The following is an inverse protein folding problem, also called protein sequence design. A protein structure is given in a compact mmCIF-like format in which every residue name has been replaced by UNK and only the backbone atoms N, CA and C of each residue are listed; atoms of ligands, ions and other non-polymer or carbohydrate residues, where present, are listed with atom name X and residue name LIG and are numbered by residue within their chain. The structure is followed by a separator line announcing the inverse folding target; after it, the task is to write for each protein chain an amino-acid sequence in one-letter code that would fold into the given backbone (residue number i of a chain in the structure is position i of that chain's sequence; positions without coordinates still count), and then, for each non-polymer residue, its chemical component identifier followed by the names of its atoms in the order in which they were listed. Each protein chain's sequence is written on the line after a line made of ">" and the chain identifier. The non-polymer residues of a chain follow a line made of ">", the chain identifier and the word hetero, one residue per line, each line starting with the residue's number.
data_IF_663664165458
#
_entry.id   IF_663664165458
#
_cell.length_a   1.000
_cell.length_b   1.000
_cell.length_c   1.000
_cell.angle_alpha   90.00
_cell.angle_beta   90.00
_cell.angle_gamma   90.00
#
_symmetry.space_group_name_H-M   'P 1'
#
loop_
_entity.id
_entity.type
_entity.pdbx_description
1 polymer ?
#
# COMPACT_ATOMS: atom_id res chain seq x y z
N UNK A 1 -9.90 25.12 0.66
CA UNK A 1 -10.03 24.35 -0.39
C UNK A 1 -10.89 23.08 0.69
N UNK A 2 -12.20 23.29 -0.09
CA UNK A 2 -12.95 22.30 0.30
C UNK A 2 -12.78 20.52 0.55
N UNK A 3 -12.29 19.99 0.85
CA UNK A 3 -12.09 18.37 0.57
C UNK A 3 -13.18 17.41 1.99
N UNK A 4 -13.48 16.21 0.69
CA UNK A 4 -14.40 15.15 1.37
C UNK A 4 -13.48 13.88 1.00
N UNK A 5 -13.36 13.11 2.09
CA UNK A 5 -12.94 11.69 1.20
C UNK A 5 -13.44 10.99 1.87
N UNK A 6 -14.08 10.13 0.67
CA UNK A 6 -15.35 8.97 0.91
C UNK A 6 -14.71 7.99 1.03
N UNK A 7 -15.09 6.95 2.05
CA UNK A 7 -14.77 5.28 1.73
C UNK A 7 -15.67 4.33 2.66
N UNK A 8 -15.25 3.12 2.64
CA UNK A 8 -15.96 2.21 3.79
C UNK A 8 -16.06 2.49 5.32
N UNK A 9 -14.84 2.34 5.54
CA UNK A 9 -14.84 2.71 6.86
C UNK A 9 -13.17 3.61 7.18
N UNK A 10 -13.41 4.46 8.44
CA UNK A 10 -12.16 5.12 8.21
C UNK A 10 -11.62 3.68 9.36
N UNK A 11 -9.45 3.60 9.62
CA UNK A 11 -9.20 2.82 9.91
C UNK A 11 -7.56 3.61 10.31
N UNK A 12 -6.54 3.20 11.02
CA UNK A 12 -5.57 3.40 10.98
C UNK A 12 -4.64 3.78 9.37
N UNK A 13 -5.13 3.10 8.05
CA UNK A 13 -4.63 3.70 7.24
C UNK A 13 -4.62 4.97 6.71
N UNK A 14 -5.85 5.28 7.02
CA UNK A 14 -6.42 6.50 6.61
C UNK A 14 -5.91 7.61 7.46
N UNK A 15 -5.84 7.56 9.05
CA UNK A 15 -5.50 8.60 10.12
C UNK A 15 -4.56 9.31 9.64
N UNK A 16 -3.51 9.06 9.17
CA UNK A 16 -2.35 10.42 9.15
C UNK A 16 -2.30 10.96 8.02
N UNK A 17 -3.63 10.73 6.30
CA UNK A 17 -3.85 11.23 5.19
C UNK A 17 -4.99 12.12 5.53
N UNK A 18 -5.32 11.45 6.60
CA UNK A 18 -6.80 12.49 6.82
C UNK A 18 -6.19 14.04 7.29
N UNK A 19 -5.48 13.94 8.63
CA UNK A 19 -5.01 14.79 9.55
C UNK A 19 -4.21 15.78 8.68
N UNK A 20 -3.78 14.98 7.97
CA UNK A 20 -2.43 15.52 6.71
C UNK A 20 -3.26 16.71 5.78
N UNK A 21 -4.55 16.35 5.67
CA UNK A 21 -5.56 16.82 5.07
C UNK A 21 -6.24 17.91 6.08
N UNK A 22 -6.60 17.96 7.04
CA UNK A 22 -7.40 18.74 8.04
C UNK A 22 -6.71 19.22 8.06
N UNK A 23 -5.49 19.56 8.50
CA UNK A 23 -4.14 20.38 9.20
C UNK A 23 -4.23 21.56 7.82
N UNK A 24 -3.64 20.75 6.48
CA UNK A 24 -3.96 21.72 5.42
C UNK A 24 -4.55 22.38 4.28
N UNK A 25 -6.07 22.28 4.92
CA UNK A 25 -7.09 22.37 4.26
C UNK A 25 -8.06 23.51 5.48
N UNK A 26 -7.34 23.46 6.61
CA UNK A 26 -7.26 24.33 8.19
C UNK A 26 -8.83 24.15 8.62
N UNK A 27 -8.78 23.07 8.38
CA UNK A 27 -10.26 22.23 8.71
C UNK A 27 -11.43 22.35 8.12
N UNK A 28 -11.27 22.40 6.93
CA UNK A 28 -12.35 22.42 5.72
C UNK A 28 -11.75 21.14 5.12
N UNK A 29 -11.92 19.72 5.93
CA UNK A 29 -11.78 18.17 5.57
C UNK A 29 -12.77 17.74 5.90
N UNK A 30 -13.44 16.55 5.10
CA UNK A 30 -14.18 15.35 5.99
C UNK A 30 -13.85 14.31 5.39
N UNK A 31 -14.07 13.07 6.48
CA UNK A 31 -13.87 12.07 5.70
C UNK A 31 -15.26 11.33 6.27
N UNK A 32 -15.55 10.85 5.28
CA UNK A 32 -17.36 10.48 5.00
C UNK A 32 -17.45 8.61 5.34
N UNK A 33 -17.43 8.16 6.48
CA UNK A 33 -17.55 6.48 6.29
C UNK A 33 -19.10 6.10 5.83
N UNK A 34 -19.09 5.23 4.93
CA UNK A 34 -20.18 4.78 4.02
C UNK A 34 -20.74 3.47 4.76
N UNK A 35 -19.56 2.72 5.69
CA UNK A 35 -20.70 1.53 6.36
C UNK A 35 -19.52 1.21 7.45
N UNK A 36 -20.63 0.68 8.44
CA UNK A 36 -20.01 0.52 9.31
C UNK A 36 -18.70 -0.81 9.35
N UNK A 37 -17.81 -0.70 10.54
CA UNK A 37 -16.50 -1.78 10.55
C UNK A 37 -17.13 -3.17 10.94
N UNK A 38 -16.69 -4.20 9.74
CA UNK A 38 -17.46 -5.76 9.94
C UNK A 38 -16.40 -6.24 11.39
N UNK A 39 -17.24 -7.19 12.44
CA UNK A 39 -17.04 -7.59 13.75
C UNK A 39 -14.85 -8.17 13.35
N UNK A 40 -15.36 -8.99 12.54
CA UNK A 40 -13.78 -9.87 11.90
C UNK A 40 -12.92 -8.57 11.93
N UNK A 41 -12.75 -7.63 10.94
CA UNK A 41 -11.77 -6.54 11.11
C UNK A 41 -11.78 -5.67 12.07
N UNK A 42 -12.94 -5.69 13.42
CA UNK A 42 -12.31 -5.30 14.34
C UNK A 42 -11.32 -6.35 15.42
N UNK A 43 -11.50 -7.36 15.43
CA UNK A 43 -11.17 -8.22 16.23
C UNK A 43 -9.22 -8.39 15.57
N UNK A 44 -9.12 -7.92 14.46
CA UNK A 44 -7.69 -7.84 13.57
C UNK A 44 -7.05 -6.27 14.48
N UNK A 45 -7.93 -5.65 14.74
CA UNK A 45 -7.09 -4.32 15.66
C UNK A 45 -7.44 -3.11 15.12
N UNK A 46 -8.33 -3.36 13.55
CA UNK A 46 -8.70 -2.22 12.51
C UNK A 46 -9.61 -1.13 13.32
N UNK A 47 -9.62 -1.38 14.35
CA UNK A 47 -10.98 -0.84 14.53
C UNK A 47 -10.00 0.77 15.63
N UNK A 48 -10.65 1.37 15.19
CA UNK A 48 -10.46 2.64 16.58
C UNK A 48 -11.13 3.19 17.36
N UNK A 49 -10.75 3.55 18.37
CA UNK A 49 -12.14 3.48 19.55
C UNK A 49 -12.22 4.87 19.93
N UNK A 50 -11.38 6.16 19.38
CA UNK A 50 -11.89 7.74 18.86
C UNK A 50 -11.71 8.37 17.95
N UNK A 51 -12.91 8.52 17.21
CA UNK A 51 -12.63 9.14 15.87
C UNK A 51 -12.72 10.87 16.25
N UNK A 52 -11.47 11.11 14.87
CA UNK A 52 -11.88 12.42 14.44
C UNK A 52 -12.65 12.77 14.70
N UNK A 53 -13.25 14.30 14.92
CA UNK A 53 -13.86 15.26 14.62
C UNK A 53 -14.49 15.48 13.67
N UNK A 54 -13.98 15.14 12.41
CA UNK A 54 -14.05 15.71 10.83
C UNK A 54 -14.47 14.27 10.52
N UNK A 55 -14.47 13.00 10.93
CA UNK A 55 -15.05 11.62 10.52
C UNK A 55 -16.60 11.62 10.83
N UNK A 56 -17.88 11.57 9.84
CA UNK A 56 -19.01 11.42 9.91
C UNK A 56 -18.94 9.95 8.95
N UNK A 57 -20.31 9.49 9.93
CA UNK A 57 -20.35 8.03 9.70
C UNK A 57 -22.05 8.60 8.76
N UNK A 58 -22.43 8.53 7.82
CA UNK A 58 -23.54 8.50 6.58
C UNK A 58 -24.31 7.71 7.44
N UNK A 59 -24.12 6.63 7.69
CA UNK A 59 -25.49 5.53 8.61
C UNK A 59 -25.61 5.46 9.30
N UNK A 60 -25.77 7.10 10.56
CA UNK A 60 -25.56 7.06 11.64
C UNK A 60 -27.32 7.35 11.65
N UNK A 61 -27.85 8.73 11.02
CA UNK A 61 -28.88 9.44 10.98
C UNK A 61 -29.60 9.61 9.80
N UNK A 62 -30.31 9.56 9.59
CA UNK A 62 -30.92 10.38 8.12
C UNK A 62 -30.69 11.49 7.73
N UNK A 63 -30.61 12.53 8.93
CA UNK A 63 -29.90 13.88 9.16
C UNK A 63 -28.54 14.00 8.44
N UNK A 64 -27.62 13.20 9.56
CA UNK A 64 -26.14 12.95 9.07
C UNK A 64 -26.33 12.58 7.79
N UNK A 65 -26.74 11.70 6.91
CA UNK A 65 -26.74 11.49 5.72
C UNK A 65 -27.08 12.65 4.54
N UNK A 66 -27.82 13.36 5.05
CA UNK A 66 -28.58 14.94 4.16
C UNK A 66 -27.02 15.96 4.16
N UNK A 67 -26.62 16.10 5.68
CA UNK A 67 -25.33 16.87 5.65
C UNK A 67 -23.74 16.21 5.32
N UNK A 68 -23.99 14.97 5.16
CA UNK A 68 -23.26 14.30 4.01
C UNK A 68 -22.80 14.54 2.33
N UNK A 69 -24.40 14.20 2.30
CA UNK A 69 -24.80 14.64 0.80
C UNK A 69 -24.42 15.95 0.67
N UNK A 70 -24.52 17.06 1.21
CA UNK A 70 -24.22 18.38 0.78
C UNK A 70 -22.84 18.37 0.83
N UNK A 71 -21.97 18.06 2.08
CA UNK A 71 -20.69 18.04 1.79
C UNK A 71 -20.02 17.36 0.46
N UNK A 72 -20.50 16.73 0.36
CA UNK A 72 -20.37 15.45 -1.20
C UNK A 72 -20.32 16.66 -2.30
N UNK A 73 -21.48 16.97 -2.42
CA UNK A 73 -21.38 17.63 -3.48
C UNK A 73 -21.52 19.56 -3.53
N UNK A 74 -20.83 19.94 -2.09
CA UNK A 74 -20.47 21.26 -2.33
C UNK A 74 -18.73 21.46 -2.34
N UNK A 75 -18.26 20.12 -1.48
CA UNK A 75 -16.77 19.97 -1.87
C UNK A 75 -15.59 20.43 -3.16
N UNK A 76 -14.89 21.38 -2.92
CA UNK A 76 -13.99 21.94 -4.13
C UNK A 76 -13.70 20.09 -4.91
N UNK A 77 -12.77 19.32 -3.74
CA UNK A 77 -12.25 17.92 -4.26
C UNK A 77 -13.57 16.78 -3.67
N UNK A 78 -13.43 15.59 -3.86
CA UNK A 78 -13.97 14.10 -3.35
C UNK A 78 -12.83 13.59 -3.95
N UNK A 79 -12.31 12.74 -2.89
CA UNK A 79 -11.44 11.74 -3.26
C UNK A 79 -12.61 10.69 -3.08
N UNK A 80 -12.31 9.56 -3.44
CA UNK A 80 -13.36 8.21 -3.67
C UNK A 80 -12.71 7.03 -3.86
N UNK A 81 -13.06 6.04 -2.79
CA UNK A 81 -12.08 4.67 -2.84
C UNK A 81 -13.66 3.29 -2.79
N UNK A 82 -13.72 2.53 -1.84
CA UNK A 82 -14.75 1.33 -1.98
C UNK A 82 -16.24 2.38 -1.43
N UNK A 83 -16.71 3.55 -1.69
CA UNK A 83 -17.76 3.80 -1.33
C UNK A 83 -18.65 3.82 -3.02
N UNK A 84 -20.46 3.43 -2.07
CA UNK A 84 -21.28 3.71 -3.28
C UNK A 84 -21.63 4.72 -4.58
N UNK A 85 -21.09 4.64 -5.61
CA UNK A 85 -21.49 5.36 -6.68
C UNK A 85 -22.55 6.52 -6.70
N UNK A 86 -23.62 5.86 -5.91
CA UNK A 86 -25.10 6.71 -5.87
C UNK A 86 -24.60 8.01 -5.25
N UNK A 87 -23.85 8.12 -4.31
CA UNK A 87 -23.24 9.27 -3.09
C UNK A 87 -22.79 10.48 -4.53
N UNK A 88 -22.50 9.74 -5.36
CA UNK A 88 -21.79 10.98 -6.53
C UNK A 88 -22.71 11.95 -7.69
N UNK A 89 -23.93 11.12 -7.41
CA UNK A 89 -24.70 10.60 -8.87
C UNK A 89 -24.86 12.64 -8.84
N UNK A 90 -25.16 13.54 -8.15
CA UNK A 90 -25.18 14.95 -8.58
C UNK A 90 -24.19 15.65 -8.97
N UNK A 91 -22.88 15.50 -8.16
CA UNK A 91 -21.66 16.03 -8.04
C UNK A 91 -20.83 15.52 -9.67
N UNK A 92 -21.00 14.43 -9.92
CA UNK A 92 -20.73 14.35 -11.51
C UNK A 92 -21.84 14.63 -12.67
N UNK A 93 -23.18 14.74 -12.31
CA UNK A 93 -24.01 15.73 -13.24
C UNK A 93 -23.56 17.01 -13.61
N UNK A 94 -22.75 17.75 -12.61
CA UNK A 94 -22.71 19.08 -12.07
C UNK A 94 -21.15 19.04 -12.69
N UNK A 95 -20.25 18.05 -13.47
CA UNK A 95 -18.91 17.83 -13.55
C UNK A 95 -18.32 17.97 -12.68
N UNK A 96 -17.77 18.04 -11.22
CA UNK A 96 -17.19 18.91 -10.34
C UNK A 96 -16.06 17.69 -10.11
N UNK A 97 -15.24 17.85 -9.53
CA UNK A 97 -13.96 17.17 -9.52
C UNK A 97 -14.18 16.06 -8.37
N UNK A 98 -13.75 15.08 -8.95
CA UNK A 98 -13.59 13.25 -8.35
C UNK A 98 -12.20 12.81 -8.63
N UNK A 99 -11.69 12.28 -7.57
CA UNK A 99 -10.45 11.76 -7.61
C UNK A 99 -11.02 10.21 -7.17
N UNK A 100 -11.33 9.37 -7.95
CA UNK A 100 -10.91 7.73 -7.28
C UNK A 100 -10.00 7.36 -6.87
N UNK A 101 -10.05 6.36 -5.89
CA UNK A 101 -8.49 5.47 -5.87
C UNK A 101 -8.58 4.00 -5.98
N UNK A 102 -7.99 3.45 -6.41
CA UNK A 102 -8.02 1.99 -6.65
C UNK A 102 -7.09 1.06 -6.96
N UNK A 103 -7.08 0.12 -6.32
CA UNK A 103 -5.88 -1.41 -6.68
C UNK A 103 -6.42 -1.42 -7.79
N UNK A 104 -5.22 -2.56 -8.49
CA UNK A 104 -5.67 -3.40 -9.32
C UNK A 104 -6.81 -3.71 -9.08
N UNK A 105 -7.63 -3.95 -10.30
CA UNK A 105 -8.77 -4.50 -10.86
C UNK A 105 -8.75 -6.04 -11.48
N UNK A 106 -7.58 -6.38 -11.91
CA UNK A 106 -7.60 -7.74 -12.92
C UNK A 106 -6.32 -8.73 -11.64
N UNK A 107 -6.97 -9.19 -10.65
CA UNK A 107 -6.17 -10.12 -9.72
C UNK A 107 -6.14 -11.32 -10.55
N UNK A 108 -7.30 -11.95 -10.78
CA UNK A 108 -7.14 -13.15 -11.24
C UNK A 108 -7.06 -13.40 -12.85
N UNK A 109 -6.76 -14.43 -13.10
CA UNK A 109 -5.93 -14.57 -15.18
C UNK A 109 -7.88 -15.13 -15.14
N UNK A 110 -8.85 -15.13 -14.95
CA UNK A 110 -10.37 -15.32 -15.24
C UNK A 110 -10.92 -14.15 -15.56
N UNK A 111 -10.27 -13.24 -14.86
CA UNK A 111 -11.26 -11.77 -15.06
C UNK A 111 -11.22 -11.45 -16.42
N UNK A 112 -10.23 -11.35 -17.27
CA UNK A 112 -10.33 -10.89 -18.78
C UNK A 112 -11.13 -11.20 -19.29
N UNK A 113 -11.74 -12.54 -19.04
CA UNK A 113 -13.40 -12.43 -19.69
C UNK A 113 -14.35 -11.44 -19.38
N UNK A 114 -14.05 -10.77 -18.16
CA UNK A 114 -15.10 -9.99 -17.79
C UNK A 114 -14.91 -8.43 -18.82
N UNK A 115 -13.74 -8.47 -19.17
CA UNK A 115 -12.89 -6.99 -19.69
C UNK A 115 -14.29 -5.96 -19.95
N UNK A 116 -15.11 -6.81 -21.57
CA UNK A 116 -16.04 -6.06 -21.99
C UNK A 116 -16.94 -5.41 -21.04
N UNK A 117 -17.66 -6.17 -20.26
CA UNK A 117 -18.73 -5.71 -19.66
C UNK A 117 -18.17 -4.86 -18.37
N UNK A 118 -17.13 -5.07 -18.22
CA UNK A 118 -16.24 -3.83 -16.57
C UNK A 118 -15.52 -2.61 -17.68
N UNK A 119 -15.35 -2.32 -18.95
CA UNK A 119 -15.03 -1.59 -20.11
C UNK A 119 -16.66 -0.77 -19.96
N UNK A 120 -17.63 -1.55 -20.31
CA UNK A 120 -19.27 -0.69 -20.56
C UNK A 120 -19.36 0.24 -19.01
N UNK A 121 -19.23 -0.86 -17.91
CA UNK A 121 -19.85 -0.57 -16.45
C UNK A 121 -18.88 0.94 -16.01
N UNK A 122 -17.17 0.63 -16.51
CA UNK A 122 -16.49 2.04 -16.25
C UNK A 122 -16.74 3.25 -16.88
N UNK A 123 -17.23 3.00 -18.19
CA UNK A 123 -17.33 4.07 -19.56
C UNK A 123 -18.23 4.76 -18.42
N UNK A 124 -19.59 4.08 -18.36
CA UNK A 124 -20.93 5.00 -17.79
C UNK A 124 -20.69 5.57 -15.91
N UNK A 125 -19.40 4.52 -15.62
CA UNK A 125 -19.28 5.23 -13.69
C UNK A 125 -17.89 6.55 -14.11
N UNK A 126 -17.16 6.70 -14.66
CA UNK A 126 -16.11 7.29 -14.99
C UNK A 126 -15.72 8.28 -15.92
N UNK A 127 -15.84 7.74 -17.09
CA UNK A 127 -15.21 8.15 -18.40
C UNK A 127 -16.33 9.45 -19.19
N UNK A 128 -17.70 8.99 -19.07
CA UNK A 128 -18.19 10.00 -19.56
C UNK A 128 -18.09 11.05 -18.71
N UNK A 129 -17.26 11.58 -17.55
CA UNK A 129 -17.23 12.84 -16.94
C UNK A 129 -15.59 12.89 -16.86
N UNK A 130 -15.49 14.07 -17.53
CA UNK A 130 -14.57 14.90 -17.83
C UNK A 130 -13.67 15.44 -16.50
N UNK A 131 -13.73 15.09 -15.41
CA UNK A 131 -13.52 15.48 -14.34
C UNK A 131 -13.26 14.72 -13.34
N UNK A 132 -13.21 13.14 -13.82
CA UNK A 132 -12.63 12.42 -12.89
C UNK A 132 -11.62 11.53 -13.45
N UNK A 133 -10.88 11.52 -12.19
CA UNK A 133 -9.28 11.33 -12.60
C UNK A 133 -9.61 9.78 -11.21
N UNK A 134 -8.16 9.25 -11.70
CA UNK A 134 -7.63 7.96 -10.98
C UNK A 134 -6.34 8.32 -10.11
N UNK A 135 -6.23 7.79 -8.74
CA UNK A 135 -5.22 8.21 -7.96
C UNK A 135 -5.06 6.36 -8.13
N UNK A 136 -3.98 5.72 -8.74
CA UNK A 136 -3.34 4.39 -8.56
C UNK A 136 -2.80 4.17 -7.11
N UNK A 137 -3.76 2.87 -6.35
CA UNK A 137 -2.80 2.53 -5.44
C UNK A 137 -2.38 1.23 -6.19
N UNK A 138 -2.03 1.13 -6.69
CA UNK A 138 -0.95 -0.11 -7.17
C UNK A 138 -0.34 0.62 -8.87
N UNK A 139 1.00 0.51 -9.25
CA UNK A 139 1.32 0.80 -9.83
C UNK A 139 0.62 -0.31 -11.17
N UNK A 140 0.43 -1.03 -11.31
CA UNK A 140 -0.31 -2.05 -12.21
C UNK A 140 -1.85 -1.36 -12.59
N UNK A 141 -2.37 -0.40 -11.89
CA UNK A 141 -3.97 -0.21 -11.78
C UNK A 141 -3.91 0.52 -13.35
N UNK A 142 -3.23 1.64 -13.11
CA UNK A 142 -3.28 2.40 -14.91
C UNK A 142 -3.11 1.45 -15.78
N UNK A 143 -2.53 0.52 -16.04
CA UNK A 143 -2.53 -0.30 -17.16
C UNK A 143 -3.72 -1.40 -17.19
N UNK A 144 -4.19 -2.25 -16.21
CA UNK A 144 -5.39 -2.62 -15.99
C UNK A 144 -6.54 -1.57 -16.72
N UNK A 145 -7.09 -0.38 -16.19
CA UNK A 145 -7.86 0.38 -16.38
C UNK A 145 -7.63 0.99 -17.96
N UNK A 146 -6.52 1.19 -18.19
CA UNK A 146 -6.18 1.18 -20.09
C UNK A 146 -6.69 0.40 -20.85
N UNK A 147 -6.44 -1.06 -20.41
CA UNK A 147 -7.45 -1.87 -21.24
C UNK A 147 -8.94 -2.07 -21.70
N UNK A 148 -9.48 -1.17 -20.39
CA UNK A 148 -10.64 -0.93 -20.36
C UNK A 148 -11.32 0.40 -21.27
N UNK A 149 -9.92 1.01 -21.88
CA UNK A 149 -10.40 2.60 -22.21
C UNK A 149 -10.55 3.30 -21.45
N UNK A 150 -10.35 3.09 -20.20
CA UNK A 150 -10.82 3.99 -18.78
C UNK A 150 -9.40 5.10 -18.52
N UNK A 151 -9.74 6.02 -17.83
CA UNK A 151 -8.92 7.39 -17.41
C UNK A 151 -7.58 7.37 -17.83
N UNK A 152 -7.59 7.43 -19.80
CA UNK A 152 -6.45 7.52 -20.66
C UNK A 152 -5.84 9.05 -20.23
N UNK A 153 -4.91 8.68 -19.67
CA UNK A 153 -4.28 10.10 -19.54
C UNK A 153 -4.33 10.94 -18.29
N UNK A 154 -5.40 10.17 -17.88
CA UNK A 154 -6.06 11.01 -16.21
C UNK A 154 -5.12 9.99 -14.96
N UNK A 155 -4.05 9.30 -15.20
CA UNK A 155 -3.91 8.30 -13.75
C UNK A 155 -2.99 9.08 -13.09
N UNK A 156 -3.08 9.19 -12.09
CA UNK A 156 -1.60 9.13 -10.91
C UNK A 156 -1.55 8.61 -10.07
N UNK A 157 -0.01 8.69 -9.62
CA UNK A 157 0.26 7.56 -8.13
C UNK A 157 0.02 7.68 -7.29
N UNK A 158 -0.49 6.76 -6.89
CA UNK A 158 -1.11 6.99 -5.04
C UNK A 158 -0.91 5.72 -4.34
N UNK A 159 -0.91 5.87 -2.91
CA UNK A 159 -0.56 4.49 -2.03
C UNK A 159 -1.57 4.39 -0.79
N UNK A 160 -0.41 3.58 0.32
CA UNK A 160 -1.05 4.02 1.34
C UNK A 160 -0.10 4.35 2.64
N UNK A 161 -0.62 5.46 3.39
CA UNK A 161 0.14 6.08 4.14
C UNK A 161 -0.04 5.63 5.24
N UNK A 162 1.02 4.93 5.85
CA UNK A 162 1.03 4.13 7.42
C UNK A 162 1.60 5.32 8.28
N UNK A 163 1.01 5.34 9.64
CA UNK A 163 1.56 6.05 10.40
C UNK A 163 2.92 6.24 10.82
N UNK A 164 3.62 7.03 10.72
CA UNK A 164 5.66 7.58 11.02
C UNK A 164 5.54 7.74 12.31
N UNK A 165 7.09 7.38 12.62
CA UNK A 165 7.33 7.84 13.73
C UNK A 165 7.92 8.76 13.61
N UNK A 166 8.56 9.99 13.90
CA UNK A 166 8.87 11.55 13.07
C UNK A 166 10.39 11.55 14.05
N UNK A 167 10.05 10.85 15.63
CA UNK A 167 10.88 10.90 16.48
C UNK A 167 12.20 9.81 16.45
N UNK A 168 11.97 8.43 14.94
CA UNK A 168 13.57 8.14 15.57
C UNK A 168 14.37 8.23 14.29
N UNK A 169 15.72 8.58 14.60
CA UNK A 169 17.18 8.63 14.05
C UNK A 169 17.07 7.27 13.18
N UNK A 170 17.42 7.21 11.84
CA UNK A 170 17.41 5.93 10.92
C UNK A 170 18.76 5.79 11.10
N UNK A 171 19.98 6.40 11.71
CA UNK A 171 21.48 5.91 12.40
C UNK A 171 20.95 4.93 13.69
N UNK A 172 20.59 5.82 14.87
CA UNK A 172 20.37 4.81 15.66
C UNK A 172 19.02 3.25 15.30
N UNK A 173 18.04 3.56 14.28
CA UNK A 173 17.37 2.17 13.88
C UNK A 173 18.56 1.35 13.22
N UNK A 174 19.49 1.57 12.66
CA UNK A 174 20.57 0.83 11.78
C UNK A 174 21.43 0.36 13.15
N UNK A 175 21.80 1.12 13.87
CA UNK A 175 22.99 0.29 15.12
C UNK A 175 22.16 -0.79 16.12
N UNK A 176 20.80 -0.53 15.96
CA UNK A 176 20.29 -1.47 16.46
C UNK A 176 19.25 -2.81 16.21
N UNK A 177 19.81 -3.12 14.66
CA UNK A 177 19.07 -3.88 14.06
C UNK A 177 20.09 -5.59 14.54
N UNK A 178 19.17 -6.56 14.66
CA UNK A 178 19.72 -7.36 14.86
C UNK A 178 20.88 -8.41 14.25
N UNK A 179 21.92 -9.21 14.41
CA UNK A 179 22.91 -9.67 13.46
C UNK A 179 21.71 -10.72 12.34
N UNK A 180 21.97 -10.65 11.35
CA UNK A 180 21.70 -11.82 10.34
C UNK A 180 20.06 -12.17 10.33
N UNK A 181 19.25 -11.04 10.75
CA UNK A 181 17.98 -11.37 11.12
C UNK A 181 17.07 -11.13 9.50
N UNK A 182 16.05 -11.65 9.67
CA UNK A 182 15.38 -11.91 8.38
C UNK A 182 13.78 -11.86 8.89
N UNK A 183 12.64 -10.67 9.08
CA UNK A 183 11.40 -10.66 9.34
C UNK A 183 10.47 -11.04 7.76
N UNK A 184 9.67 -11.48 8.24
CA UNK A 184 8.12 -11.89 7.37
C UNK A 184 6.84 -11.17 7.96
N UNK A 185 6.03 -10.60 7.50
CA UNK A 185 5.00 -10.28 8.14
C UNK A 185 3.85 -9.99 7.62
N UNK A 186 2.56 -10.93 8.11
CA UNK A 186 1.28 -10.82 6.88
C UNK A 186 0.34 -12.24 7.62
N UNK A 187 -0.52 -11.96 6.82
CA UNK A 187 -1.29 -13.33 6.93
C UNK A 187 -0.86 -14.57 5.81
N UNK A 188 -1.22 -15.95 6.90
CA UNK A 188 -0.42 -17.01 6.58
C UNK A 188 -1.17 -17.54 5.38
N UNK A 189 -1.51 -17.01 4.38
CA UNK A 189 -2.23 -17.26 3.42
C UNK A 189 -1.60 -17.61 1.74
N UNK A 190 -2.46 -18.62 0.79
CA UNK A 190 -1.35 -19.10 -0.26
C UNK A 190 -1.09 -17.36 -1.24
N UNK A 191 -1.82 -16.22 -1.38
CA UNK A 191 -1.14 -15.22 -1.68
C UNK A 191 -0.26 -14.61 -1.45
N UNK A 192 0.17 -15.21 -0.30
CA UNK A 192 1.73 -14.29 0.78
C UNK A 192 2.49 -14.71 0.28
N UNK A 193 2.46 -16.14 0.14
CA UNK A 193 3.54 -17.23 -0.24
C UNK A 193 4.75 -16.93 1.00
N UNK A 194 4.11 -17.07 2.26
CA UNK A 194 5.39 -17.25 3.61
C UNK A 194 5.75 -18.84 3.03
N UNK A 195 5.66 -20.09 2.87
CA UNK A 195 6.22 -20.81 1.98
C UNK A 195 7.82 -20.75 1.84
N UNK A 196 7.50 -20.07 0.85
CA UNK A 196 8.47 -19.60 0.21
C UNK A 196 10.22 -19.24 1.33
N UNK A 197 9.87 -18.43 2.35
CA UNK A 197 10.45 -18.61 3.85
C UNK A 197 11.29 -19.65 4.22
N UNK A 198 9.97 -20.61 4.86
CA UNK A 198 10.98 -21.64 5.41
C UNK A 198 11.61 -22.67 3.75
N UNK A 199 11.64 -22.10 2.71
CA UNK A 199 12.56 -23.05 1.66
C UNK A 199 13.87 -21.88 1.75
N UNK A 200 13.60 -20.67 2.47
CA UNK A 200 15.04 -20.05 2.00
C UNK A 200 15.40 -20.78 3.15
N UNK A 201 14.98 -20.67 4.69
CA UNK A 201 16.13 -21.10 5.67
C UNK A 201 16.43 -22.27 5.65
N UNK A 202 15.77 -23.70 4.52
CA UNK A 202 16.27 -25.11 4.23
C UNK A 202 17.53 -24.49 3.43
N UNK A 203 17.39 -23.70 2.55
CA UNK A 203 18.70 -23.59 1.77
C UNK A 203 19.99 -22.68 2.20
N UNK A 204 19.34 -21.68 3.28
CA UNK A 204 20.48 -20.92 3.89
C UNK A 204 21.08 -21.69 5.00
N UNK A 205 20.54 -22.66 5.44
CA UNK A 205 21.57 -24.31 6.44
C UNK A 205 22.29 -24.85 6.11
N UNK A 206 21.19 -24.98 4.48
CA UNK A 206 22.54 -26.30 3.43
C UNK A 206 23.75 -25.49 3.48
N UNK A 207 24.08 -24.09 2.78
CA UNK A 207 24.63 -23.27 2.16
C UNK A 207 26.07 -22.46 3.26
N UNK A 208 25.39 -23.39 4.68
CA UNK A 208 25.67 -22.74 6.01
C UNK A 208 26.51 -21.22 6.44
N UNK A 209 24.51 -20.68 5.74
CA UNK A 209 25.02 -19.05 5.73
C UNK A 209 24.30 -18.50 7.27
N UNK A 210 25.08 -17.90 8.31
CA UNK A 210 24.22 -17.78 9.64
C UNK A 210 22.97 -16.65 9.38
N UNK A 211 22.03 -17.12 9.73
CA UNK A 211 20.35 -16.26 10.07
C UNK A 211 19.71 -16.39 11.24
N UNK A 212 18.40 -15.81 11.31
CA UNK A 212 16.97 -16.14 12.13
C UNK A 212 16.39 -15.33 11.63
N UNK A 213 15.03 -16.29 11.00
CA UNK A 213 14.25 -15.40 11.04
C UNK A 213 12.71 -15.67 11.77
N UNK A 214 11.84 -14.39 11.66
CA UNK A 214 11.08 -14.14 12.42
C UNK A 214 9.40 -14.03 11.74
N UNK A 215 8.64 -14.91 11.41
CA UNK A 215 7.49 -15.11 11.06
C UNK A 215 6.22 -14.80 11.56
N UNK A 216 5.71 -13.62 11.30
CA UNK A 216 4.67 -12.77 12.00
C UNK A 216 3.47 -13.07 11.37
N UNK A 217 2.35 -13.70 11.95
CA UNK A 217 0.97 -13.35 10.89
C UNK A 217 0.64 -14.77 11.89
N UNK A 218 -0.96 -15.37 11.19
CA UNK A 218 -1.67 -16.30 11.75
C UNK A 218 -2.45 -16.61 10.39
N UNK A 219 -3.11 -17.57 9.90
CA UNK A 219 -3.70 -18.09 8.70
C UNK A 219 -3.86 -19.94 8.13
N UNK A 220 -4.37 -19.74 7.06
CA UNK A 220 -4.50 -21.25 6.70
C UNK A 220 -3.69 -22.39 6.20
N UNK A 221 -2.20 -21.54 6.29
CA UNK A 221 -1.05 -22.29 6.07
C UNK A 221 -0.56 -22.39 7.56
N UNK A 222 -0.41 -22.32 8.56
CA UNK A 222 0.10 -22.01 9.99
C UNK A 222 0.94 -23.50 10.27
N UNK A 223 -0.47 -24.81 9.83
CA UNK A 223 -0.10 -25.88 10.34
C UNK A 223 1.28 -26.60 9.52
N UNK A 224 0.98 -26.47 7.77
CA UNK A 224 2.04 -26.33 6.94
C UNK A 224 3.59 -26.04 7.32
N UNK A 225 3.43 -24.41 7.51
CA UNK A 225 4.74 -24.04 8.03
C UNK A 225 4.98 -24.52 9.24
N UNK A 226 4.85 -24.52 10.39
CA UNK A 226 5.24 -25.42 11.06
C UNK A 226 6.11 -27.16 11.29
N UNK A 227 4.93 -27.73 10.46
CA UNK A 227 5.70 -29.07 10.62
C UNK A 227 6.70 -28.92 9.49
N UNK A 228 6.50 -28.17 8.23
CA UNK A 228 7.83 -27.59 7.05
C UNK A 228 9.00 -27.48 8.36
N UNK A 229 8.96 -26.53 9.25
CA UNK A 229 9.93 -25.97 9.91
C UNK A 229 10.44 -27.22 10.86
N UNK A 230 9.44 -27.96 11.61
CA UNK A 230 10.53 -29.56 12.18
C UNK A 230 11.01 -29.97 11.89
N UNK A 231 10.17 -30.71 10.40
CA UNK A 231 10.84 -31.77 9.59
C UNK A 231 11.96 -31.33 8.75
N UNK A 232 12.59 -30.06 8.75
CA UNK A 232 13.54 -29.76 8.26
C UNK A 232 14.72 -28.84 9.62
N UNK A 233 14.62 -29.29 10.64
CA UNK A 233 15.33 -28.95 11.90
C UNK A 233 15.25 -27.52 11.98
N UNK A 234 14.97 -26.70 11.80
CA UNK A 234 14.62 -25.49 11.90
C UNK A 234 14.61 -24.38 12.73
N UNK A 235 14.23 -24.73 13.72
CA UNK A 235 13.40 -24.66 14.93
C UNK A 235 14.32 -23.36 15.50
N UNK A 236 15.43 -23.91 15.15
CA UNK A 236 16.53 -22.85 15.90
C UNK A 236 17.08 -21.85 15.20
N UNK A 237 15.94 -21.87 14.12
CA UNK A 237 16.34 -20.31 13.01
C UNK A 237 15.27 -19.75 12.80
N UNK A 238 14.24 -20.19 12.53
CA UNK A 238 12.82 -20.06 12.30
C UNK A 238 11.99 -19.98 13.04
N UNK A 239 11.72 -18.69 13.69
CA UNK A 239 10.58 -18.51 15.07
C UNK A 239 9.02 -18.29 14.31
N UNK A 240 8.24 -19.11 14.49
CA UNK A 240 6.33 -18.86 13.91
C UNK A 240 6.03 -18.09 15.31
N UNK A 241 5.69 -16.78 15.25
CA UNK A 241 5.59 -16.08 16.17
C UNK A 241 3.98 -16.19 16.31
N UNK A 242 3.26 -16.11 15.62
CA UNK A 242 1.68 -15.71 15.52
C UNK A 242 1.08 -14.44 14.99
N UNK A 243 -0.04 -14.50 14.92
CA UNK A 243 -0.60 -12.84 15.43
C UNK A 243 -0.26 -12.17 15.91
N UNK A 244 0.33 -10.38 15.99
CA UNK A 244 0.30 -9.49 16.64
C UNK A 244 -0.18 -8.39 16.23
N UNK A 245 -0.40 -6.90 17.34
CA UNK A 245 -0.85 -6.06 17.21
C UNK A 245 0.23 -4.95 16.12
N UNK A 246 -0.23 -4.23 15.62
CA UNK A 246 0.89 -3.45 14.15
C UNK A 246 1.66 -2.81 14.95
N UNK A 247 1.57 -2.13 16.67
CA UNK A 247 2.36 -1.70 16.94
C UNK A 247 3.74 -2.52 17.87
N UNK A 248 3.67 -3.87 17.86
CA UNK A 248 4.45 -5.07 18.18
C UNK A 248 5.23 -5.66 16.74
N UNK A 249 4.46 -5.55 15.72
CA UNK A 249 5.23 -6.21 14.43
C UNK A 249 6.16 -5.15 14.47
N UNK A 250 5.69 -4.01 14.29
CA UNK A 250 6.80 -1.96 13.72
C UNK A 250 8.35 -2.96 15.19
N UNK A 251 8.32 -3.22 16.29
CA UNK A 251 9.13 -3.49 17.00
C UNK A 251 10.01 -4.08 16.22
N UNK A 252 9.56 -5.71 15.85
CA UNK A 252 10.33 -6.66 15.13
C UNK A 252 10.73 -5.94 13.74
N UNK A 253 9.99 -5.04 12.98
CA UNK A 253 11.11 -4.51 11.57
C UNK A 253 11.55 -3.28 12.27
N UNK A 254 12.05 -2.51 13.50
CA UNK A 254 13.00 -1.86 13.89
C UNK A 254 14.01 -2.78 14.31
N UNK A 255 13.93 -4.28 14.79
CA UNK A 255 15.11 -5.14 14.86
C UNK A 255 15.59 -6.07 13.72
N UNK A 256 14.83 -5.95 12.21
CA UNK A 256 15.10 -6.66 11.17
C UNK A 256 16.27 -6.17 10.75
N UNK A 257 17.27 -6.82 10.35
CA UNK A 257 18.22 -6.18 9.27
C UNK A 257 17.22 -6.12 7.66
N UNK A 258 16.84 -7.21 7.59
CA UNK A 258 15.94 -7.83 6.04
C UNK A 258 14.60 -8.20 6.01
N UNK A 259 13.95 -7.54 5.33
CA UNK A 259 12.05 -7.70 5.23
C UNK A 259 12.07 -8.73 4.07
N UNK A 260 11.02 -9.51 4.28
CA UNK A 260 10.79 -10.36 2.97
C UNK A 260 9.83 -9.66 2.48
N UNK A 261 9.14 -10.08 1.01
CA UNK A 261 8.27 -9.66 0.69
C UNK A 261 7.68 -10.64 0.11
N UNK A 262 6.85 -11.80 0.24
CA UNK A 262 6.72 -12.65 -1.12
C UNK A 262 5.60 -12.92 -1.54
N UNK A 263 4.16 -12.09 -1.73
CA UNK A 263 3.44 -11.69 -2.31
C UNK A 263 3.37 -12.10 -3.54
N UNK A 264 2.13 -12.24 -4.28
CA UNK A 264 1.83 -12.51 -5.77
C UNK A 264 0.72 -11.67 -6.13
N UNK A 265 0.67 -11.70 -7.86
CA UNK A 265 -0.25 -10.70 -7.77
C UNK A 265 -1.35 -9.77 -7.44
N UNK A 266 -2.00 -10.75 -6.65
CA UNK A 266 -3.69 -10.73 -6.14
C UNK A 266 -2.96 -9.37 -5.15
N UNK A 267 -1.78 -9.43 -4.20
CA UNK A 267 -1.72 -8.56 -3.42
C UNK A 267 -1.91 -7.16 -4.44
N UNK A 268 -2.55 -6.05 -3.88
CA UNK A 268 -3.19 -4.70 -4.28
C UNK A 268 -1.75 -3.54 -3.96
N UNK A 269 -1.64 -3.34 -2.76
CA UNK A 269 -0.45 -2.53 -2.10
C UNK A 269 0.49 -2.86 -1.36
N UNK A 270 -0.32 -3.65 -0.55
CA UNK A 270 0.92 -4.42 0.52
C UNK A 270 1.64 -3.38 1.59
N UNK A 271 0.53 -2.02 2.52
CA UNK A 271 1.05 -1.54 3.05
C UNK A 271 2.27 -1.76 4.34
N UNK A 272 2.59 -3.14 4.34
CA UNK A 272 3.35 -3.56 5.27
C UNK A 272 4.94 -3.02 4.64
N UNK A 273 4.96 -2.77 3.08
CA UNK A 273 6.03 -2.46 2.58
C UNK A 273 6.58 -0.92 2.93
N UNK A 274 5.85 -0.14 2.87
CA UNK A 274 5.79 1.30 3.26
C UNK A 274 6.75 1.26 5.18
N UNK A 275 5.76 0.03 5.86
CA UNK A 275 6.06 0.01 7.62
C UNK A 275 7.78 -0.77 7.61
N UNK A 276 7.79 -1.70 6.81
CA UNK A 276 9.46 -2.24 6.66
C UNK A 276 10.08 -1.58 6.24
N UNK A 277 9.94 -0.23 5.34
CA UNK A 277 11.24 0.98 4.76
C UNK A 277 11.32 2.09 5.75
N UNK A 278 10.03 2.27 6.26
CA UNK A 278 9.98 3.30 7.14
C UNK A 278 10.71 2.67 9.24
N UNK A 279 10.99 1.75 8.86
CA UNK A 279 11.89 1.40 10.03
C UNK A 279 13.05 0.88 9.64
N UNK A 280 13.37 1.40 8.34
CA UNK A 280 15.27 0.87 7.55
C UNK A 280 15.26 -0.72 7.62
N UNK A 281 14.20 -1.31 7.28
CA UNK A 281 14.49 -2.93 6.62
C UNK A 281 15.55 -2.49 5.41
N UNK A 282 16.58 -3.11 4.99
CA UNK A 282 16.74 -3.99 3.29
C UNK A 282 15.54 -4.80 2.91
N UNK A 283 15.35 -4.00 2.02
CA UNK A 283 13.22 -4.62 1.37
C UNK A 283 14.21 -6.30 -0.41
N UNK A 284 13.60 -7.03 0.07
CA UNK A 284 13.30 -8.36 -0.87
C UNK A 284 12.21 -8.36 -1.32
N UNK A 285 11.69 -7.66 -2.16
CA UNK A 285 10.33 -8.16 -2.64
C UNK A 285 10.09 -8.22 -4.06
N UNK A 286 9.21 -9.35 -4.23
CA UNK A 286 8.27 -9.78 -5.71
C UNK A 286 7.72 -8.63 -6.37
N UNK A 287 8.35 -8.51 -7.34
CA UNK A 287 7.98 -7.93 -8.80
C UNK A 287 6.56 -7.22 -8.82
N UNK A 288 5.49 -8.19 -8.10
CA UNK A 288 4.49 -8.69 -8.98
C UNK A 288 3.56 -7.86 -7.70
N UNK A 289 4.08 -7.58 -6.80
CA UNK A 289 3.42 -6.46 -5.92
C UNK A 289 3.16 -4.94 -5.88
N UNK A 290 1.73 -4.35 -5.73
CA UNK A 290 1.26 -3.21 -5.90
C UNK A 290 1.86 -2.26 -6.07
N UNK A 291 2.71 -2.33 -4.90
CA UNK A 291 3.88 -0.83 -4.44
C UNK A 291 4.76 -1.08 -5.25
N UNK A 292 5.24 -2.03 -4.78
CA UNK A 292 7.38 -2.26 -5.39
C UNK A 292 7.93 -1.54 -6.72
N UNK A 293 6.81 -1.54 -7.76
CA UNK A 293 7.37 -0.67 -8.54
C UNK A 293 7.28 1.29 -8.62
N UNK A 294 6.59 1.60 -7.09
CA UNK A 294 6.68 2.71 -6.89
C UNK A 294 7.62 3.37 -5.95
N UNK A 295 7.94 2.09 -4.65
CA UNK A 295 8.61 2.19 -3.56
C UNK A 295 9.65 2.04 -3.80
N UNK A 296 10.14 0.90 -4.82
CA UNK A 296 11.53 0.42 -4.58
C UNK A 296 12.20 0.55 -6.30
N UNK A 297 13.05 1.38 -6.17
CA UNK A 297 14.56 1.31 -7.47
C UNK A 297 14.84 0.10 -6.97
N UNK A 298 15.55 -0.69 -7.46
CA UNK A 298 16.27 -2.05 -8.09
C UNK A 298 18.20 -1.90 -7.41
N UNK A 299 18.32 -2.28 -6.72
CA UNK A 299 19.35 -2.60 -6.37
C UNK A 299 20.04 -0.86 -5.73
N UNK A 300 18.96 0.07 -5.41
CA UNK A 300 19.50 1.47 -5.11
C UNK A 300 18.74 1.29 -3.43
N UNK A 301 17.52 1.18 -3.54
CA UNK A 301 16.83 1.23 -1.80
C UNK A 301 16.29 -0.10 -1.51
N UNK A 302 16.42 -1.15 -2.13
CA UNK A 302 16.06 -2.24 -2.11
C UNK A 302 16.23 -3.04 -3.47
N UNK A 303 15.98 -4.86 -3.40
CA UNK A 303 15.72 -5.52 -4.22
C UNK A 303 14.43 -6.40 -4.75
N UNK A 304 14.82 -6.29 -5.99
CA UNK A 304 13.30 -6.59 -6.81
C UNK A 304 13.68 -8.05 -7.39
N UNK A 305 12.76 -9.41 -6.30
CA UNK A 305 13.01 -10.58 -7.21
C UNK A 305 11.38 -10.96 -8.62
N UNK A 306 12.02 -11.94 -9.10
CA UNK A 306 11.17 -12.71 -10.05
C UNK A 306 9.91 -13.27 -9.43
N UNK A 307 9.01 -12.95 -9.40
CA UNK A 307 7.74 -13.45 -9.01
C UNK A 307 7.99 -15.31 -9.44
N UNK A 308 7.52 -16.04 -8.21
CA UNK A 308 7.90 -17.73 -8.74
C UNK A 308 9.10 -18.00 -9.00
N UNK A 309 10.55 -17.47 -9.02
CA UNK A 309 11.55 -17.54 -9.34
C UNK A 309 12.41 -17.67 -7.86
N UNK A 310 12.45 -18.80 -7.47
CA UNK A 310 12.80 -19.27 -6.17
C UNK A 310 14.79 -18.77 -6.02
N UNK A 311 15.08 -19.27 -6.91
CA UNK A 311 16.64 -18.90 -7.43
C UNK A 311 16.82 -17.28 -7.20
N UNK A 312 16.37 -17.05 -7.77
CA UNK A 312 16.59 -15.38 -7.68
C UNK A 312 16.06 -14.56 -6.32
N UNK A 313 14.54 -14.97 -5.49
CA UNK A 313 14.63 -14.52 -4.20
C UNK A 313 16.28 -14.67 -3.25
N UNK A 314 16.29 -16.39 -3.44
CA UNK A 314 17.43 -16.75 -2.71
C UNK A 314 18.99 -15.96 -2.92
N UNK A 315 19.22 -15.41 -3.95
CA UNK A 315 20.65 -14.70 -4.48
C UNK A 315 20.37 -13.60 -3.98
N UNK A 316 19.02 -12.84 -3.84
CA UNK A 316 19.09 -11.77 -3.05
C UNK A 316 19.18 -11.55 -2.01
N UNK A 317 18.57 -12.47 -1.06
CA UNK A 317 18.20 -12.76 0.21
C UNK A 317 20.39 -13.32 0.73
N UNK A 318 20.94 -14.06 0.22
CA UNK A 318 22.53 -14.31 0.15
C UNK A 318 23.14 -13.20 0.02
N UNK A 319 23.04 -12.61 -0.72
CA UNK A 319 23.31 -11.43 -1.26
C UNK A 319 23.76 -10.32 0.08
N UNK A 320 22.16 -10.14 0.58
CA UNK A 320 22.21 -8.94 1.66
C UNK A 320 22.94 -9.78 3.38
N UNK A 321 22.83 -10.88 3.42
CA UNK A 321 23.03 -11.44 4.65
C UNK A 321 25.10 -11.25 4.69
N UNK A 322 25.47 -11.86 3.39
CA UNK A 322 26.95 -11.68 2.84
C UNK A 322 27.62 -10.19 3.02
N UNK A 323 26.67 -9.14 2.92
CA UNK A 323 27.41 -7.75 2.50
C UNK A 323 26.44 -6.82 3.31
N UNK A 324 26.76 -6.98 4.57
CA UNK A 324 26.33 -6.05 5.34
C UNK A 324 26.48 -4.19 5.42
N UNK A 325 27.11 -3.73 4.77
CA UNK A 325 26.93 -2.09 4.27
C UNK A 325 26.14 -1.73 3.31
N UNK A 326 26.04 -3.08 2.53
CA UNK A 326 25.16 -2.92 1.00
C UNK A 326 23.42 -3.29 2.38
N UNK A 327 23.61 -3.99 2.83
CA UNK A 327 21.87 -3.70 3.71
C UNK A 327 21.84 -2.67 4.20
N UNK A 328 23.11 -2.06 5.04
CA UNK A 328 22.88 -0.91 5.94
C UNK A 328 22.20 0.40 4.37
N UNK A 329 22.97 0.46 3.45
CA UNK A 329 22.81 1.55 2.87
C UNK A 329 21.25 1.83 2.20
N UNK A 330 20.78 0.57 2.14
CA UNK A 330 19.67 -0.22 1.37
C UNK A 330 18.41 0.42 2.78
N UNK A 331 18.96 0.08 3.60
CA UNK A 331 17.64 0.00 4.63
C UNK A 331 17.71 1.87 4.99
N UNK A 332 18.63 2.60 4.81
CA UNK A 332 18.65 4.39 4.88
C UNK A 332 17.97 4.53 3.92
N UNK A 333 18.42 4.05 2.39
CA UNK A 333 17.43 4.04 1.35
C UNK A 333 16.43 4.24 1.32
N UNK A 334 15.99 3.14 1.92
CA UNK A 334 14.48 2.73 1.83
C UNK A 334 13.69 3.77 3.00
N UNK A 335 14.07 4.20 4.21
CA UNK A 335 13.81 4.91 5.09
C UNK A 335 13.39 6.28 4.51
N UNK A 336 14.72 6.94 4.07
CA UNK A 336 14.76 8.35 2.81
C UNK A 336 13.74 8.48 2.06
N UNK A 337 13.22 7.03 1.76
CA UNK A 337 12.06 7.25 0.53
C UNK A 337 10.90 7.78 1.19
N UNK A 338 10.63 6.65 2.02
CA UNK A 338 9.25 7.15 2.87
C UNK A 338 9.14 8.51 3.56
N UNK A 339 9.96 8.71 3.90
CA UNK A 339 10.41 9.81 4.81
C UNK A 339 10.43 10.83 3.79
N UNK A 340 11.05 11.62 3.01
CA UNK A 340 11.34 12.30 1.89
C UNK A 340 9.98 12.40 0.74
N UNK A 341 9.73 11.12 0.46
CA UNK A 341 8.39 11.38 -0.60
C UNK A 341 7.24 11.01 -0.68
N UNK A 342 7.40 9.46 0.16
CA UNK A 342 5.69 8.80 0.51
C UNK A 342 5.57 8.55 1.47
N UNK A 343 5.38 10.09 2.18
CA UNK A 343 4.50 9.71 3.85
C UNK A 343 2.87 10.47 2.78
N UNK A 344 2.40 10.76 4.22
CA UNK A 344 0.75 11.37 4.46
C UNK A 344 0.82 12.63 4.18
N UNK A 345 1.90 13.71 4.33
CA UNK A 345 2.02 15.41 4.11
C UNK A 345 2.13 15.73 2.60
N UNK A 346 3.24 14.94 2.12
CA UNK A 346 3.80 15.17 0.88
C UNK A 346 2.33 14.39 0.07
N UNK A 347 2.10 13.84 -0.12
CA UNK A 347 0.48 13.20 -0.62
C UNK A 347 -0.35 14.43 -0.50
N UNK A 348 -0.90 14.64 0.99
CA UNK A 348 -1.84 15.70 0.88
C UNK A 348 -1.92 16.81 -0.16
N UNK A 349 -0.58 17.10 0.54
CA UNK A 349 -0.03 18.80 -0.39
C UNK A 349 -0.35 18.49 -2.03
N UNK A 350 0.64 17.31 -2.80
CA UNK A 350 0.64 17.09 -3.56
C UNK A 350 -1.03 16.95 -4.39
N UNK A 351 -1.88 16.43 -3.72
CA UNK A 351 -3.49 15.88 -4.32
C UNK A 351 -4.32 17.35 -4.38
N UNK A 352 -3.64 18.28 -3.18
CA UNK A 352 -4.39 19.46 -3.41
C UNK A 352 -4.28 20.69 -4.49
N UNK A 353 -2.42 20.57 -4.70
CA UNK A 353 -1.90 20.99 -6.04
C UNK A 353 -1.97 20.44 -7.28
N UNK A 354 -2.28 18.97 -7.18
CA UNK A 354 -3.00 18.71 -8.68
C UNK A 354 -4.51 18.77 -8.69
N UNK A 355 -5.08 19.15 -7.55
CA UNK A 355 -6.35 19.58 -7.46
C UNK A 355 -6.61 20.64 -7.97
N UNK A 356 -5.92 22.22 -7.65
CA UNK A 356 -5.76 23.03 -7.87
C UNK A 356 -6.03 23.46 -9.60
N UNK A 357 -4.28 22.75 -9.92
CA UNK A 357 -4.29 22.68 -11.35
C UNK A 357 -5.80 22.36 -12.30
N UNK A 358 -6.18 21.32 -12.40
CA UNK A 358 -7.57 20.44 -12.84
C UNK A 358 -8.62 21.76 -12.70
N UNK A 359 -8.82 21.93 -11.50
CA UNK A 359 -9.77 22.98 -10.76
C UNK A 359 -9.49 24.90 -11.85
N UNK A 360 -8.60 24.91 -12.05
CA UNK A 360 -8.07 25.61 -12.84
C UNK A 360 -7.65 25.89 -14.24
N UNK A 361 -8.33 24.93 -14.78
CA UNK A 361 -8.03 24.38 -16.37
C UNK A 361 -7.04 23.39 -16.83
N UNK A 362 -6.22 23.29 -15.97
CA UNK A 362 -5.40 22.54 -16.59
C UNK A 362 -6.13 20.89 -16.94
N UNK A 363 -6.33 20.02 -17.80
CA UNK A 363 -6.68 19.02 -17.13
C UNK A 363 -6.15 17.49 -17.56
N UNK A 364 -4.43 17.83 -17.57
CA UNK A 364 -3.81 16.51 -17.77
C UNK A 364 -2.29 16.90 -17.27
N UNK A 365 -2.16 17.88 -16.17
CA UNK A 365 -1.23 18.34 -15.03
C UNK A 365 -0.43 17.11 -14.52
N UNK A 366 0.91 17.28 -15.36
CA UNK A 366 2.07 16.50 -14.82
C UNK A 366 3.31 17.61 -14.25
N UNK A 367 3.20 17.70 -12.89
CA UNK A 367 3.42 18.77 -12.00
C UNK A 367 4.48 17.98 -11.46
N UNK A 368 4.78 16.74 -11.50
CA UNK A 368 5.50 15.85 -10.27
C UNK A 368 6.35 14.86 -10.94
N UNK A 369 7.32 14.69 -11.10
CA UNK A 369 8.38 13.79 -11.42
C UNK A 369 8.29 12.51 -11.25
N UNK A 370 8.03 12.36 -9.33
CA UNK A 370 7.91 11.09 -8.93
C UNK A 370 7.08 11.34 -7.57
N UNK A 371 6.90 10.07 -7.05
CA UNK A 371 6.31 10.42 -6.13
C UNK A 371 4.70 9.91 -5.89
N UNK A 372 4.13 10.53 -4.79
CA UNK A 372 2.51 10.59 -4.90
C UNK A 372 2.12 11.47 -5.64
N UNK A 373 1.01 11.58 -6.58
CA UNK A 373 0.89 12.34 -8.03
C UNK A 373 1.42 12.77 -8.82
N UNK A 374 2.48 11.90 -9.26
CA UNK A 374 2.96 12.03 -10.28
C UNK A 374 2.16 11.12 -11.31
N UNK A 375 2.27 11.44 -12.86
CA UNK A 375 1.88 10.14 -14.15
C UNK A 375 1.76 9.17 -13.71
N UNK A 376 1.11 8.18 -13.44
CA UNK A 376 0.79 6.80 -13.62
C UNK A 376 0.74 6.57 -14.88
N UNK A 377 1.49 5.84 -15.32
CA UNK A 377 1.84 4.70 -16.77
C UNK A 377 1.90 3.25 -16.44
N UNK A 378 1.72 2.66 -17.81
CA UNK A 378 0.99 1.74 -17.94
C UNK A 378 2.90 1.00 -17.85
N UNK A 379 2.84 0.02 -16.75
CA UNK A 379 3.90 -0.76 -16.83
C UNK A 379 4.34 -2.09 -17.77
N UNK A 380 5.26 -1.67 -18.54
CA UNK A 380 5.84 -2.51 -19.45
C UNK A 380 5.90 -4.19 -18.97
N UNK A 381 5.64 -4.76 -20.02
CA UNK A 381 6.12 -6.36 -19.18
C UNK A 381 8.05 -6.35 -18.74
N UNK A 382 8.46 -7.44 -17.88
CA UNK A 382 9.27 -7.42 -17.28
C UNK A 382 10.20 -6.24 -16.89
N UNK A 383 9.21 -5.03 -16.70
CA UNK A 383 10.06 -4.09 -15.83
C UNK A 383 11.34 -4.01 -14.83
N UNK A 384 10.87 -5.06 -14.37
CA UNK A 384 12.18 -5.67 -12.94
C UNK A 384 13.44 -6.28 -14.06
N UNK A 385 13.20 -6.47 -15.39
CA UNK A 385 14.37 -6.99 -15.87
C UNK A 385 16.09 -6.02 -16.46
N UNK A 386 16.00 -4.71 -15.50
CA UNK A 386 16.74 -4.11 -16.23
C UNK A 386 18.48 -4.29 -15.72
#
# INVERSE_FOLDING_TARGET
>A
MKVVFLSNYFNHHQSDISEAFYELTKGEYWFIETQPIEDERKKMGLYMENYPKYVKKIYESNDIKKECIELINNADLVITGSAPNYLLKERLKNNKLVFRYSERIYKRKSQWLEMPIRAIKYYFENEIYKNVYLLCSSAYAAGDYAKTRNFLNRTYKWGYFPVLDNNKDINELIRNKDEASILWAGRLIKLKHPEIVVDIAKKLKTDNIKFKINIIGSGELEGELKNSIIENKLENNVNLLGSMKPYEVRRYMERAQIFLFTSDYNEGWGAVLNEAMSNGCAVVASHAIGAVPFLIQDRENGLIYENGNFNDIYKKVSLLLKNQELQKSYGIKAYNTIFSLWNANIAAERVLKLASEIINGNKEPDIFLDGPCSKAVTIKNRWYKK
#
